data_IF_999504948301
#
_entry.id   IF_999504948301
#
_cell.length_a   1.000
_cell.length_b   1.000
_cell.length_c   1.000
_cell.angle_alpha   90.00
_cell.angle_beta   90.00
_cell.angle_gamma   90.00
#
_symmetry.space_group_name_H-M   'P 1'
#
loop_
_entity.id
_entity.type
_entity.pdbx_description
1 polymer ?
#
# COMPACT_ATOMS: atom_id res chain seq x y z
N UNK A 1 22.33 7.37 -1.72
CA UNK A 1 22.25 7.49 -0.31
C UNK A 1 22.47 6.31 1.09
N UNK A 2 21.48 5.50 0.21
CA UNK A 2 21.54 4.20 1.27
C UNK A 2 22.18 2.78 0.82
N UNK A 3 23.18 3.14 0.12
CA UNK A 3 23.75 2.12 -0.89
C UNK A 3 24.90 1.43 0.39
N UNK A 4 24.91 0.23 0.36
CA UNK A 4 25.81 -0.29 1.24
C UNK A 4 24.77 -0.69 3.25
N UNK A 5 24.16 0.11 3.14
CA UNK A 5 23.29 0.57 4.59
C UNK A 5 22.28 -0.64 4.84
N UNK A 6 22.05 -1.22 3.58
CA UNK A 6 20.48 -2.25 3.50
C UNK A 6 21.05 -3.63 2.89
N UNK A 7 20.77 -4.54 3.49
CA UNK A 7 20.66 -5.83 2.82
C UNK A 7 19.90 -6.52 2.52
N UNK A 8 18.79 -6.22 2.53
CA UNK A 8 17.05 -6.60 2.24
C UNK A 8 16.44 -5.41 2.63
N UNK A 9 15.03 -5.44 2.04
CA UNK A 9 13.98 -5.02 2.05
C UNK A 9 12.50 -5.47 2.22
N UNK A 10 11.67 -5.24 3.59
CA UNK A 10 10.50 -5.80 3.11
C UNK A 10 8.96 -4.19 2.93
N UNK A 11 8.51 -4.43 1.70
CA UNK A 11 7.81 -3.61 1.50
C UNK A 11 6.69 -4.02 2.18
N UNK A 12 6.00 -3.45 2.83
CA UNK A 12 4.27 -4.00 3.63
C UNK A 12 3.22 -2.69 2.71
N UNK A 13 2.36 -2.98 2.02
CA UNK A 13 1.53 -2.28 1.02
C UNK A 13 2.41 -1.00 1.10
N UNK A 14 3.36 -1.35 -0.65
CA UNK A 14 4.21 -0.14 -0.77
C UNK A 14 3.53 0.51 -2.05
N UNK A 15 3.57 1.50 -1.45
CA UNK A 15 2.65 2.48 -2.77
C UNK A 15 3.43 3.07 -3.53
N UNK A 16 4.37 3.21 -3.06
CA UNK A 16 5.55 3.96 -3.62
C UNK A 16 5.87 4.04 -4.89
N UNK A 17 5.98 3.13 -6.08
CA UNK A 17 6.62 2.68 -7.14
C UNK A 17 5.53 3.69 -8.19
N UNK A 18 4.47 3.52 -8.23
CA UNK A 18 3.46 3.91 -9.09
C UNK A 18 3.08 5.97 -8.68
N UNK A 19 3.93 6.31 -7.43
CA UNK A 19 3.32 7.63 -7.02
C UNK A 19 4.11 8.64 -7.94
N UNK A 20 2.81 9.70 -8.37
CA UNK A 20 3.24 10.82 -8.85
C UNK A 20 4.02 11.88 -7.98
N UNK A 21 5.63 11.44 -8.36
CA UNK A 21 6.15 12.24 -7.65
C UNK A 21 6.45 13.90 -8.29
N UNK A 22 6.21 14.72 -6.80
CA UNK A 22 6.04 15.87 -7.33
C UNK A 22 7.60 16.42 -7.68
N UNK A 23 7.44 17.36 -8.36
CA UNK A 23 9.09 17.65 -8.88
C UNK A 23 9.22 18.71 -7.84
N UNK A 24 10.62 19.18 -7.34
CA UNK A 24 10.58 20.05 -6.90
C UNK A 24 10.35 21.20 -6.58
N UNK A 25 10.35 22.04 -7.60
CA UNK A 25 9.26 23.05 -8.56
C UNK A 25 8.26 23.42 -7.82
N UNK A 26 7.34 22.08 -8.54
CA UNK A 26 5.93 22.15 -8.08
C UNK A 26 5.51 22.07 -6.11
N UNK A 27 6.60 21.51 -5.66
CA UNK A 27 6.81 21.46 -4.10
C UNK A 27 7.21 22.50 -3.55
N UNK A 28 7.99 23.27 -4.19
CA UNK A 28 8.00 24.72 -3.44
C UNK A 28 6.70 25.40 -3.84
N UNK A 29 5.92 25.30 -4.68
CA UNK A 29 4.98 26.45 -4.80
C UNK A 29 3.98 25.96 -3.91
N UNK A 30 3.60 24.63 -3.62
CA UNK A 30 2.96 24.05 -2.77
C UNK A 30 2.67 24.72 -1.20
N UNK A 31 4.89 24.60 -1.15
CA UNK A 31 5.08 25.08 -0.05
C UNK A 31 4.35 26.35 0.89
N UNK A 32 5.15 27.28 -0.42
CA UNK A 32 4.29 28.80 -0.57
C UNK A 32 3.18 28.88 -0.24
N UNK A 33 2.06 28.27 -0.97
CA UNK A 33 0.56 28.50 -1.29
C UNK A 33 0.32 28.23 0.86
N UNK A 34 0.76 27.23 1.35
CA UNK A 34 0.62 27.03 2.74
C UNK A 34 1.25 27.74 3.35
N UNK A 35 2.32 28.34 3.55
CA UNK A 35 2.68 29.44 4.17
C UNK A 35 1.73 30.30 4.14
N UNK A 36 1.42 31.06 3.25
CA UNK A 36 0.31 31.96 2.52
C UNK A 36 -1.02 31.92 3.33
N UNK A 37 -1.62 30.55 3.24
CA UNK A 37 -2.71 30.01 4.07
C UNK A 37 -2.83 30.29 5.23
N UNK A 38 -1.60 30.41 5.71
CA UNK A 38 -1.32 30.43 7.62
C UNK A 38 -0.62 32.01 7.77
N UNK A 39 -0.97 32.83 6.93
CA UNK A 39 -0.88 34.17 7.14
C UNK A 39 0.74 34.56 6.84
N UNK A 40 1.86 33.36 6.24
CA UNK A 40 3.21 34.09 6.37
C UNK A 40 3.44 34.63 5.39
N UNK A 41 3.89 35.87 5.65
CA UNK A 41 4.81 36.39 4.29
C UNK A 41 6.11 36.53 4.75
N UNK A 42 6.90 36.23 2.95
CA UNK A 42 7.72 35.85 2.73
C UNK A 42 7.65 34.04 2.04
N UNK A 43 9.57 33.78 1.69
CA UNK A 43 9.70 32.51 1.50
C UNK A 43 11.09 32.25 1.72
N UNK A 44 11.67 30.50 1.72
CA UNK A 44 12.67 30.26 2.99
C UNK A 44 12.98 29.90 4.04
N UNK A 45 14.11 30.82 4.49
CA UNK A 45 13.42 30.46 5.56
C UNK A 45 12.89 31.00 6.98
N UNK A 46 12.83 32.59 6.35
CA UNK A 46 11.87 33.04 7.56
C UNK A 46 10.78 32.54 7.04
N UNK A 47 9.90 32.11 6.16
CA UNK A 47 8.69 31.63 5.76
C UNK A 47 8.51 30.12 6.80
N UNK A 48 9.36 29.81 7.26
CA UNK A 48 10.15 28.46 7.56
C UNK A 48 10.22 28.81 9.51
N UNK A 49 10.67 29.59 9.60
CA UNK A 49 10.90 29.93 11.14
C UNK A 49 9.37 30.39 11.90
N UNK A 50 8.64 30.99 10.95
CA UNK A 50 7.39 31.64 11.24
C UNK A 50 6.52 30.52 11.14
N UNK A 51 6.22 29.43 10.46
CA UNK A 51 5.61 28.41 10.68
C UNK A 51 6.18 27.33 11.93
N UNK A 52 7.39 27.88 12.30
CA UNK A 52 7.69 26.66 13.31
C UNK A 52 7.39 27.48 14.58
N UNK A 53 6.85 28.32 14.52
CA UNK A 53 6.68 29.81 15.61
C UNK A 53 4.84 29.45 16.01
N UNK A 54 4.28 28.78 15.20
CA UNK A 54 3.00 28.51 14.77
C UNK A 54 2.36 27.41 16.06
N UNK A 55 1.34 27.58 16.70
CA UNK A 55 0.28 26.46 17.41
C UNK A 55 0.45 25.43 16.39
N UNK A 56 0.49 23.95 16.42
CA UNK A 56 0.55 22.69 16.03
C UNK A 56 -0.97 22.63 15.14
N UNK A 57 -2.05 22.91 16.19
CA UNK A 57 -3.19 22.69 15.25
C UNK A 57 -3.59 23.84 14.58
N UNK A 58 -2.91 25.17 14.26
CA UNK A 58 -2.99 26.03 13.12
C UNK A 58 -2.48 25.19 11.94
N UNK A 59 -1.62 24.94 12.16
CA UNK A 59 -0.91 23.99 11.37
C UNK A 59 -1.90 22.83 10.52
N UNK A 60 -2.48 22.28 11.24
CA UNK A 60 -3.02 20.82 10.79
C UNK A 60 -4.24 21.50 10.39
N UNK A 61 -4.83 22.44 10.96
CA UNK A 61 -6.21 23.46 10.26
C UNK A 61 -6.17 23.94 8.67
N UNK A 62 -4.97 24.16 8.77
CA UNK A 62 -4.38 24.95 7.55
C UNK A 62 -4.58 23.88 6.37
N UNK A 63 -3.64 22.52 7.22
CA UNK A 63 -3.75 21.38 6.12
C UNK A 63 -5.33 21.00 5.23
N UNK A 64 -6.12 20.86 5.89
CA UNK A 64 -7.70 21.00 5.51
C UNK A 64 -7.92 21.61 4.46
N UNK A 65 -7.82 23.27 4.84
CA UNK A 65 -8.80 23.71 3.79
C UNK A 65 -7.05 24.46 2.54
N UNK A 66 -6.02 24.62 2.76
CA UNK A 66 -4.53 24.49 1.74
C UNK A 66 -4.20 23.03 1.19
N UNK A 67 -4.51 22.18 1.53
CA UNK A 67 -3.89 20.64 0.87
C UNK A 67 -2.43 20.55 1.65
N UNK A 68 -2.09 19.31 2.09
CA UNK A 68 -0.99 19.34 2.41
C UNK A 68 0.07 19.53 1.89
N UNK A 69 0.88 20.38 2.31
CA UNK A 69 2.25 20.78 1.45
C UNK A 69 2.97 19.55 1.58
N UNK A 70 2.36 18.37 2.46
CA UNK A 70 3.62 17.48 2.40
C UNK A 70 3.40 16.17 1.11
N UNK A 71 5.02 15.62 1.10
CA UNK A 71 4.89 14.51 0.63
C UNK A 71 6.55 14.15 0.33
N UNK A 72 6.84 12.95 -0.03
CA UNK A 72 8.16 13.11 -1.02
C UNK A 72 8.19 13.73 -2.23
N UNK A 73 9.51 14.40 -2.59
CA UNK A 73 9.68 15.24 -3.78
C UNK A 73 11.43 14.68 -4.51
N UNK A 74 10.72 14.73 -5.82
CA UNK A 74 11.74 14.53 -6.30
C UNK A 74 12.98 15.95 -6.67
N UNK A 75 14.16 15.69 -5.82
CA UNK A 75 14.72 16.57 -5.28
C UNK A 75 16.14 16.57 -6.38
N UNK A 76 16.77 15.62 -6.79
CA UNK A 76 17.71 14.94 -7.53
C UNK A 76 18.70 14.67 -6.82
N UNK A 77 18.67 14.25 -5.18
CA UNK A 77 19.09 14.29 -4.08
C UNK A 77 19.17 13.20 -3.09
N UNK A 78 18.26 13.57 -2.74
CA UNK A 78 17.44 12.18 -2.21
C UNK A 78 16.64 10.80 -3.14
N UNK A 79 15.80 11.49 -3.34
CA UNK A 79 14.85 11.11 -4.71
C UNK A 79 15.43 11.54 -6.06
N UNK A 80 16.46 10.96 -6.53
CA UNK A 80 16.78 11.43 -7.58
C UNK A 80 15.84 11.37 -8.91
N UNK A 81 15.33 10.53 -8.98
CA UNK A 81 13.81 10.17 -10.12
C UNK A 81 13.08 9.63 -9.21
N UNK A 82 12.24 9.22 -10.53
CA UNK A 82 11.00 8.31 -9.87
C UNK A 82 11.44 6.86 -9.72
N UNK A 83 10.59 6.81 -8.51
CA UNK A 83 11.13 5.46 -8.19
C UNK A 83 10.98 3.94 -9.16
N UNK A 84 10.30 4.37 -9.80
CA UNK A 84 9.55 3.59 -11.39
C UNK A 84 11.13 3.24 -12.23
N UNK A 85 11.38 4.84 -12.36
CA UNK A 85 12.73 4.87 -13.16
C UNK A 85 13.83 4.15 -12.59
N UNK A 86 14.24 4.59 -10.77
CA UNK A 86 15.51 4.84 -10.52
C UNK A 86 15.71 2.69 -10.54
N UNK A 87 14.73 1.94 -10.19
CA UNK A 87 14.33 0.73 -10.27
C UNK A 87 14.74 -0.44 -11.69
N UNK A 88 14.45 0.58 -13.09
CA UNK A 88 14.63 -0.10 -14.29
C UNK A 88 15.82 0.52 -14.63
N UNK A 89 16.55 1.29 -14.18
CA UNK A 89 17.86 1.78 -14.57
C UNK A 89 18.93 0.76 -13.78
N UNK A 90 18.22 0.05 -12.98
CA UNK A 90 19.13 -1.11 -11.93
C UNK A 90 20.18 -0.05 -11.04
N UNK A 91 19.92 1.55 -10.97
CA UNK A 91 20.60 2.42 -10.11
C UNK A 91 20.54 2.18 -8.56
N UNK A 92 19.50 0.89 -8.56
CA UNK A 92 19.73 0.61 -6.99
C UNK A 92 20.38 -0.42 -6.43
N UNK A 93 20.15 -0.38 -5.06
CA UNK A 93 20.85 -1.83 -4.48
C UNK A 93 20.34 -2.64 -4.93
N UNK A 94 21.22 -4.04 -4.66
CA UNK A 94 21.32 -5.04 -5.19
C UNK A 94 20.97 -6.09 -4.15
N UNK A 95 19.96 -6.09 -4.06
CA UNK A 95 18.98 -6.51 -2.85
C UNK A 95 18.07 -7.31 -2.81
N UNK A 96 17.74 -8.39 -1.94
CA UNK A 96 15.89 -9.10 -2.31
C UNK A 96 15.30 -8.39 -1.48
N UNK A 97 14.29 -8.69 -1.97
CA UNK A 97 12.99 -7.91 -1.69
C UNK A 97 12.17 -8.94 -1.32
N UNK A 98 10.86 -8.42 -0.02
CA UNK A 98 9.82 -9.31 0.25
C UNK A 98 8.74 -8.08 0.45
N UNK A 99 7.85 -8.11 -0.92
CA UNK A 99 6.79 -7.05 -0.86
C UNK A 99 5.41 -7.69 -1.11
N UNK A 100 4.59 -7.13 -0.99
CA UNK A 100 2.76 -7.38 -0.96
C UNK A 100 1.70 -6.52 -0.13
N UNK A 101 0.75 -6.92 -0.45
CA UNK A 101 -0.08 -5.58 0.36
C UNK A 101 -1.52 -6.97 0.56
N UNK A 102 -2.63 -6.47 0.69
CA UNK A 102 -3.93 -7.10 1.28
C UNK A 102 -5.18 -6.68 0.68
N UNK A 103 -5.79 -8.05 0.54
CA UNK A 103 -6.55 -7.90 -0.53
C UNK A 103 -7.79 -6.67 -0.55
N UNK A 104 -8.12 -5.98 0.99
CA UNK A 104 -9.06 -4.82 0.72
C UNK A 104 -8.57 -3.81 1.44
N UNK A 105 -7.56 -3.82 0.55
CA UNK A 105 -6.22 -1.90 1.10
C UNK A 105 -7.05 -1.24 1.42
N UNK A 106 -7.97 -0.77 0.48
CA UNK A 106 -8.70 0.48 0.58
C UNK A 106 -9.48 0.56 2.13
N UNK A 107 -10.02 -0.60 2.25
CA UNK A 107 -10.76 -0.93 3.61
C UNK A 107 -9.94 0.23 4.85
N UNK A 108 -10.82 0.62 5.13
CA UNK A 108 -10.50 1.57 6.82
C UNK A 108 -9.15 2.68 6.45
N UNK A 109 -8.99 2.97 4.92
CA UNK A 109 -8.28 4.33 4.93
C UNK A 109 -8.87 5.43 4.52
N UNK A 110 -10.28 5.16 4.26
CA UNK A 110 -10.97 6.60 3.87
C UNK A 110 -12.46 5.80 4.33
N UNK A 111 -13.48 7.09 4.83
CA UNK A 111 -15.03 6.89 5.36
C UNK A 111 -15.52 7.18 3.94
N UNK A 112 -15.63 6.35 3.09
CA UNK A 112 -16.20 6.13 1.94
C UNK A 112 -18.14 7.10 2.41
N UNK A 113 -18.54 7.23 1.72
CA UNK A 113 -19.69 6.95 2.09
C UNK A 113 -20.48 5.86 2.38
N UNK A 114 -21.69 5.54 2.80
CA UNK A 114 -21.86 3.70 3.27
C UNK A 114 -22.39 3.16 1.69
N UNK A 115 -22.78 4.35 1.11
CA UNK A 115 -23.11 3.42 -0.20
C UNK A 115 -22.99 4.97 -1.54
N UNK A 116 -22.40 4.06 -2.16
CA UNK A 116 -22.30 4.68 -3.50
C UNK A 116 -22.73 4.43 -4.62
N UNK A 117 -23.45 5.03 -5.79
CA UNK A 117 -24.17 4.62 -7.35
C UNK A 117 -23.41 4.06 -8.02
N UNK A 118 -23.52 3.29 -8.99
CA UNK A 118 -22.50 3.34 -10.31
C UNK A 118 -22.49 4.51 -11.03
N UNK A 119 -23.36 5.23 -11.06
CA UNK A 119 -22.93 7.14 -12.21
C UNK A 119 -21.31 7.49 -11.33
N UNK A 120 -21.65 7.16 -9.92
CA UNK A 120 -20.50 7.58 -9.09
C UNK A 120 -19.44 6.90 -9.30
N UNK A 121 -19.16 5.70 -9.13
CA UNK A 121 -18.23 4.55 -9.51
C UNK A 121 -17.68 5.39 -10.70
N UNK A 122 -18.50 5.22 -12.01
CA UNK A 122 -18.21 5.81 -13.36
C UNK A 122 -17.17 6.98 -13.24
N UNK A 123 -17.75 8.33 -12.69
CA UNK A 123 -17.10 9.21 -12.45
C UNK A 123 -16.07 9.59 -11.26
N UNK A 124 -15.92 8.24 -10.38
CA UNK A 124 -14.42 8.45 -10.10
C UNK A 124 -13.58 7.78 -10.87
N UNK A 125 -14.05 6.46 -11.93
CA UNK A 125 -13.03 5.72 -12.75
C UNK A 125 -12.97 6.97 -13.70
N UNK A 126 -13.26 7.40 -14.15
CA UNK A 126 -13.33 8.73 -15.23
C UNK A 126 -11.94 9.40 -14.86
N UNK A 127 -12.35 9.98 -13.71
CA UNK A 127 -11.34 10.68 -12.77
C UNK A 127 -9.94 10.28 -12.62
N UNK A 128 -9.77 8.95 -12.27
CA UNK A 128 -8.70 8.21 -11.81
C UNK A 128 -7.74 7.66 -13.38
N UNK A 129 -8.81 7.15 -13.91
CA UNK A 129 -8.09 6.52 -15.42
C UNK A 129 -8.58 6.90 -16.55
N UNK A 130 -9.16 7.63 -16.53
CA UNK A 130 -9.27 8.76 -18.26
C UNK A 130 -10.14 7.91 -19.41
N UNK A 131 -9.62 8.04 -20.28
CA UNK A 131 -10.10 7.05 -21.40
C UNK A 131 -9.88 5.46 -20.85
N UNK A 132 -8.88 5.28 -20.32
CA UNK A 132 -9.32 3.56 -19.85
C UNK A 132 -10.26 3.55 -18.62
N UNK A 133 -11.24 4.59 -18.48
CA UNK A 133 -12.06 4.01 -17.02
C UNK A 133 -12.94 2.87 -17.33
N UNK A 134 -13.64 2.79 -18.37
CA UNK A 134 -14.26 1.68 -18.89
C UNK A 134 -13.64 0.64 -18.82
N UNK A 135 -12.69 0.29 -19.53
CA UNK A 135 -11.44 -0.73 -19.39
C UNK A 135 -11.32 -1.31 -18.01
N UNK A 136 -10.94 -0.40 -16.99
CA UNK A 136 -11.41 -0.79 -15.50
C UNK A 136 -12.20 -1.23 -15.23
N UNK A 137 -12.99 -0.52 -15.37
CA UNK A 137 -14.63 -0.80 -15.12
C UNK A 137 -15.19 -2.71 -15.24
N UNK A 138 -14.71 -2.76 -16.16
CA UNK A 138 -15.01 -3.79 -17.29
C UNK A 138 -13.97 -5.28 -16.44
N UNK A 139 -13.22 -4.61 -16.21
CA UNK A 139 -11.91 -5.98 -15.40
C UNK A 139 -12.49 -6.48 -14.12
N UNK A 140 -13.24 -5.28 -13.30
CA UNK A 140 -13.83 -5.51 -11.85
C UNK A 140 -15.44 -5.59 -12.31
N UNK A 141 -16.23 -6.14 -13.00
CA UNK A 141 -17.20 -5.91 -13.58
C UNK A 141 -17.87 -7.13 -12.37
N UNK A 142 -17.84 -8.28 -11.82
CA UNK A 142 -18.29 -8.91 -11.12
C UNK A 142 -18.48 -8.24 -9.97
N UNK A 143 -17.51 -7.51 -8.97
CA UNK A 143 -17.76 -6.65 -7.94
C UNK A 143 -18.64 -5.82 -7.98
N UNK A 144 -18.36 -5.13 -9.36
CA UNK A 144 -18.96 -3.81 -9.52
C UNK A 144 -20.91 -4.21 -9.54
N UNK A 145 -21.32 -5.18 -9.73
CA UNK A 145 -22.54 -5.53 -10.19
C UNK A 145 -23.10 -6.08 -8.71
N UNK A 146 -21.72 -6.22 -7.87
CA UNK A 146 -22.27 -6.67 -6.25
C UNK A 146 -22.30 -5.52 -5.08
N UNK A 147 -21.68 -4.55 -5.98
CA UNK A 147 -21.05 -3.10 -4.72
C UNK A 147 -20.60 -2.39 -5.73
N UNK A 148 -21.29 -1.59 -5.89
CA UNK A 148 -20.16 -0.24 -6.57
C UNK A 148 -19.14 0.20 -5.27
N UNK A 149 -19.65 0.13 -4.23
CA UNK A 149 -18.66 0.92 -3.07
C UNK A 149 -17.17 -0.20 -2.97
N UNK A 150 -17.76 -1.42 -3.13
CA UNK A 150 -16.61 -2.15 -2.80
C UNK A 150 -15.55 -2.06 -4.04
N UNK A 151 -16.34 -2.48 -5.47
CA UNK A 151 -15.52 -2.42 -6.82
C UNK A 151 -14.86 -1.33 -6.47
N UNK A 152 -14.94 0.18 -5.83
CA UNK A 152 -13.93 1.24 -5.88
C UNK A 152 -13.16 1.47 -5.15
N UNK A 153 -13.29 0.70 -3.64
CA UNK A 153 -12.18 0.16 -2.73
C UNK A 153 -11.36 -0.92 -3.08
N UNK A 154 -11.79 -1.41 -3.60
CA UNK A 154 -10.81 -3.15 -4.59
C UNK A 154 -9.94 -2.22 -5.42
N UNK A 155 -9.83 -1.60 -6.54
CA UNK A 155 -9.80 -0.92 -7.16
C UNK A 155 -8.65 0.11 -6.98
N UNK A 156 -8.87 0.97 -5.85
CA UNK A 156 -8.14 1.90 -5.73
C UNK A 156 -6.98 1.15 -5.11
N UNK A 157 -7.47 0.10 -4.35
CA UNK A 157 -6.46 -0.43 -2.96
C UNK A 157 -5.40 -1.24 -4.26
N UNK A 158 -5.80 -1.83 -5.40
CA UNK A 158 -4.90 -2.51 -6.46
C UNK A 158 -4.10 -1.61 -7.33
N UNK A 159 -4.50 -0.65 -7.54
CA UNK A 159 -3.93 0.45 -7.92
C UNK A 159 -2.80 1.18 -6.82
N UNK A 160 -2.93 1.60 -6.17
CA UNK A 160 -1.86 1.74 -5.31
C UNK A 160 -1.39 1.15 -4.99
N UNK A 161 -1.34 -0.24 -4.36
CA UNK A 161 -0.73 -0.80 -3.37
C UNK A 161 -0.21 -2.31 -3.78
N UNK A 162 -1.12 -3.25 -4.76
CA UNK A 162 -1.32 -4.72 -4.69
C UNK A 162 -0.25 -4.38 -6.15
N UNK A 163 -0.22 -3.20 -7.80
CA UNK A 163 0.11 -3.02 -8.64
C UNK A 163 1.42 -2.41 -8.66
N UNK A 164 1.72 -1.85 -7.42
CA UNK A 164 3.27 -0.83 -7.03
C UNK A 164 4.07 -2.25 -6.48
N UNK A 165 3.46 -3.27 -5.81
CA UNK A 165 4.15 -4.35 -5.40
C UNK A 165 4.58 -5.11 -6.42
N UNK A 166 3.38 -5.82 -7.16
CA UNK A 166 3.89 -6.75 -7.96
C UNK A 166 5.24 -5.95 -9.25
N UNK A 167 4.42 -4.42 -9.38
CA UNK A 167 5.57 -3.89 -10.45
C UNK A 167 7.27 -3.84 -9.67
N UNK A 168 7.57 -3.57 -8.41
CA UNK A 168 8.50 -3.71 -7.88
C UNK A 168 9.36 -4.97 -7.83
N UNK A 169 8.29 -6.29 -7.86
CA UNK A 169 9.12 -7.54 -7.54
C UNK A 169 9.30 -8.02 -8.96
N UNK A 170 8.91 -7.57 -10.27
CA UNK A 170 8.96 -8.06 -11.55
C UNK A 170 9.91 -6.76 -11.70
N UNK A 171 10.63 -5.84 -11.26
CA UNK A 171 11.81 -4.76 -11.84
C UNK A 171 13.22 -5.91 -11.13
N UNK A 172 12.98 -5.94 -9.87
CA UNK A 172 13.62 -6.92 -8.90
C UNK A 172 14.63 -8.15 -9.65
N UNK A 173 13.26 -8.99 -9.74
CA UNK A 173 13.42 -10.10 -10.70
C UNK A 173 14.17 -9.87 -11.95
N UNK A 174 13.14 -9.00 -12.86
CA UNK A 174 14.51 -8.60 -14.36
C UNK A 174 15.44 -8.50 -14.46
N UNK A 175 16.26 -7.52 -12.84
CA UNK A 175 17.93 -8.10 -12.32
C UNK A 175 18.64 -9.09 -12.27
N UNK A 176 17.64 -10.25 -11.93
CA UNK A 176 18.18 -11.08 -11.26
C UNK A 176 18.61 -11.35 -9.89
N UNK A 177 17.82 -10.35 -8.96
CA UNK A 177 17.92 -10.55 -7.93
C UNK A 177 16.68 -11.35 -6.92
N UNK A 178 16.80 -11.63 -6.15
CA UNK A 178 15.04 -12.23 -5.56
C UNK A 178 14.31 -11.67 -4.92
N UNK A 179 13.18 -11.95 -5.41
CA UNK A 179 11.90 -11.21 -4.99
C UNK A 179 11.09 -12.11 -4.66
N UNK A 180 10.27 -11.72 -3.39
CA UNK A 180 9.50 -12.49 -2.90
C UNK A 180 7.88 -11.54 -2.70
N UNK A 181 7.07 -12.29 -3.24
CA UNK A 181 5.63 -11.61 -3.23
C UNK A 181 4.29 -12.37 -2.12
N UNK A 182 3.74 -12.00 -1.56
CA UNK A 182 2.28 -12.14 -0.50
C UNK A 182 1.33 -11.54 -1.05
N UNK A 183 0.10 -12.02 -0.84
CA UNK A 183 -0.83 -11.39 -0.73
C UNK A 183 -1.91 -12.34 0.56
N UNK A 184 -2.01 -10.95 1.22
CA UNK A 184 -2.84 -11.23 2.59
C UNK A 184 -4.42 -11.24 2.33
N UNK A 185 -4.72 -12.36 2.54
CA UNK A 185 -6.25 -12.29 2.22
C UNK A 185 -7.08 -12.51 3.65
N UNK A 186 -6.50 -12.74 4.89
CA UNK A 186 -7.10 -13.29 5.77
C UNK A 186 -8.03 -12.04 6.53
N UNK A 187 -9.28 -12.04 7.11
CA UNK A 187 -9.65 -10.71 7.61
C UNK A 187 -9.85 -10.97 8.91
N UNK A 188 -8.82 -9.60 9.49
CA UNK A 188 -8.77 -9.65 10.65
C UNK A 188 -9.98 -9.04 11.59
N UNK A 189 -9.87 -9.11 13.03
CA UNK A 189 -10.83 -8.28 13.81
C UNK A 189 -10.78 -7.22 13.54
N UNK A 190 -12.08 -6.12 13.96
CA UNK A 190 -11.55 -4.52 13.07
C UNK A 190 -11.08 -3.92 14.88
N UNK A 191 -10.25 -2.86 14.21
CA UNK A 191 -9.62 -1.99 15.40
C UNK A 191 -10.61 -0.91 15.55
N UNK A 192 -10.72 -0.40 16.81
CA UNK A 192 -11.65 0.35 17.24
C UNK A 192 -11.15 1.66 16.26
N UNK A 193 -10.48 1.89 16.12
CA UNK A 193 -9.57 2.91 15.35
C UNK A 193 -10.72 3.40 13.71
N UNK A 194 -10.90 1.90 13.94
CA UNK A 194 -11.69 2.45 12.12
C UNK A 194 -12.94 2.34 12.15
N UNK A 195 -13.76 2.15 13.52
CA UNK A 195 -14.98 1.49 13.75
C UNK A 195 -15.48 1.80 15.09
N UNK A 196 -15.25 3.27 15.40
CA UNK A 196 -15.56 3.73 16.66
C UNK A 196 -16.88 3.40 17.02
N UNK A 197 -17.65 3.75 16.78
CA UNK A 197 -19.11 3.52 16.91
C UNK A 197 -19.26 2.28 17.91
N UNK A 198 -18.73 0.86 17.16
CA UNK A 198 -19.26 -0.44 17.45
C UNK A 198 -19.14 -0.72 18.82
N UNK A 199 -19.30 -1.05 19.90
CA UNK A 199 -19.47 -1.48 20.90
C UNK A 199 -18.99 -2.73 21.51
N UNK A 200 -19.37 -4.05 20.36
CA UNK A 200 -18.92 -4.99 20.81
C UNK A 200 -17.52 -5.40 19.96
N UNK A 201 -16.40 -5.23 19.72
CA UNK A 201 -15.26 -5.19 18.93
C UNK A 201 -14.60 -6.68 20.02
N UNK A 202 -15.07 -7.04 21.06
CA UNK A 202 -14.57 -7.95 22.06
C UNK A 202 -14.31 -9.31 21.96
N UNK A 203 -15.85 -9.34 21.49
CA UNK A 203 -16.25 -10.56 21.49
C UNK A 203 -15.01 -11.96 20.62
N UNK A 204 -15.72 -13.28 20.89
CA UNK A 204 -14.91 -14.31 20.69
C UNK A 204 -14.93 -14.34 18.96
N UNK A 205 -13.91 -14.55 18.35
CA UNK A 205 -14.50 -14.06 16.59
C UNK A 205 -14.10 -12.82 16.18
N UNK A 206 -14.28 -11.76 16.90
CA UNK A 206 -14.83 -10.59 16.81
C UNK A 206 -15.02 -10.04 15.29
N UNK A 207 -15.74 -8.70 15.58
CA UNK A 207 -16.30 -8.48 13.93
C UNK A 207 -15.31 -8.35 12.74
N UNK A 208 -15.41 -8.93 11.54
CA UNK A 208 -14.33 -8.52 10.61
C UNK A 208 -14.96 -8.24 9.43
N UNK A 209 -15.95 -6.90 9.64
CA UNK A 209 -16.39 -6.10 8.50
C UNK A 209 -15.83 -5.83 7.14
N UNK A 210 -14.22 -5.33 7.82
CA UNK A 210 -13.67 -4.70 6.80
C UNK A 210 -12.43 -4.98 5.58
N UNK A 211 -12.72 -6.34 5.55
CA UNK A 211 -12.50 -7.68 4.97
C UNK A 211 -10.94 -7.47 5.26
N UNK A 212 -9.78 -7.89 4.56
CA UNK A 212 -8.38 -7.48 4.95
C UNK A 212 -7.45 -6.47 4.45
N UNK A 213 -8.07 -5.99 5.58
CA UNK A 213 -7.88 -3.83 5.21
C UNK A 213 -6.90 -3.69 5.74
N UNK A 214 -6.07 -2.60 5.37
CA UNK A 214 -4.49 -1.81 5.19
C UNK A 214 -4.29 -1.95 6.67
N UNK A 215 -3.08 -2.35 6.89
CA UNK A 215 -2.17 -2.36 7.89
C UNK A 215 -3.08 -3.69 9.02
N UNK A 216 -3.44 -4.63 8.35
CA UNK A 216 -4.46 -5.47 9.69
C UNK A 216 -3.89 -6.94 9.74
N UNK A 217 -2.65 -6.98 8.82
CA UNK A 217 -1.73 -7.76 8.76
C UNK A 217 -0.65 -7.48 10.14
N UNK A 218 -0.44 -6.13 10.72
CA UNK A 218 0.76 -5.78 11.30
C UNK A 218 0.40 -6.51 12.54
N UNK A 219 -0.49 -6.87 13.38
CA UNK A 219 -0.61 -7.54 14.58
C UNK A 219 0.13 -9.25 14.05
N UNK A 220 0.05 -9.67 12.91
CA UNK A 220 0.34 -11.34 13.03
C UNK A 220 1.73 -10.99 12.23
N UNK A 221 2.28 -9.63 11.56
CA UNK A 221 3.85 -9.89 11.20
C UNK A 221 4.71 -9.70 12.58
N UNK A 222 4.13 -8.90 13.63
CA UNK A 222 4.82 -8.55 15.13
C UNK A 222 4.66 -10.05 15.99
N UNK A 223 4.20 -10.91 15.57
CA UNK A 223 3.51 -11.68 16.11
C UNK A 223 3.07 -11.24 17.97
N UNK A 224 2.24 -10.42 17.41
CA UNK A 224 1.52 -9.45 19.19
C UNK A 224 0.16 -9.45 18.87
N UNK A 225 -0.65 -10.44 19.09
CA UNK A 225 -2.14 -10.55 18.84
C UNK A 225 -2.56 -10.53 20.15
N UNK A 226 -1.86 -10.94 21.52
CA UNK A 226 -2.22 -10.70 22.65
C UNK A 226 -1.92 -8.96 23.32
N UNK A 227 -1.13 -8.91 22.52
CA UNK A 227 -0.90 -6.93 22.93
C UNK A 227 -2.18 -6.16 22.77
N UNK A 228 -2.38 -6.48 21.34
CA UNK A 228 -3.64 -5.98 20.85
C UNK A 228 -5.05 -5.96 21.31
N UNK A 229 -4.71 -7.18 21.77
CA UNK A 229 -6.46 -7.60 22.90
C UNK A 229 -8.06 -7.74 21.88
N UNK A 230 -8.04 -8.42 20.51
CA UNK A 230 -8.90 -8.05 19.63
C UNK A 230 -9.56 -9.68 19.75
N UNK A 231 -10.51 -9.88 19.36
CA UNK A 231 -11.27 -11.16 19.06
C UNK A 231 -10.43 -12.17 17.93
N UNK A 232 -9.11 -12.27 18.26
CA UNK A 232 -8.69 -13.31 17.53
C UNK A 232 -8.58 -15.05 18.09
N UNK A 233 -9.12 -15.71 16.64
CA UNK A 233 -9.36 -17.00 16.93
C UNK A 233 -7.51 -18.35 16.75
N UNK A 234 -8.08 -18.92 17.04
CA UNK A 234 -7.03 -20.07 16.93
C UNK A 234 -6.16 -19.97 15.72
N UNK A 235 -6.85 -20.02 14.62
CA UNK A 235 -5.99 -19.48 13.32
C UNK A 235 -5.17 -18.47 12.78
N UNK A 236 -5.64 -17.54 13.70
CA UNK A 236 -4.99 -16.09 13.66
C UNK A 236 -3.57 -16.33 14.46
N UNK A 237 -3.64 -17.24 15.31
CA UNK A 237 -2.74 -17.54 16.46
C UNK A 237 -1.47 -18.28 15.49
N UNK A 238 -2.21 -19.16 14.75
CA UNK A 238 -1.33 -20.13 13.56
C UNK A 238 -0.76 -18.89 12.84
N UNK A 239 -1.79 -18.35 11.99
CA UNK A 239 -0.97 -17.42 10.74
C UNK A 239 0.01 -16.55 11.28
N UNK A 240 0.05 -15.92 12.43
CA UNK A 240 0.90 -14.79 13.00
C UNK A 240 2.11 -15.93 13.43
N UNK A 241 1.76 -16.88 14.09
CA UNK A 241 3.48 -17.30 13.92
C UNK A 241 4.20 -17.26 12.74
N UNK A 242 3.22 -18.29 11.54
CA UNK A 242 4.08 -18.76 10.37
C UNK A 242 4.45 -17.08 9.48
N UNK A 243 3.81 -15.84 9.64
CA UNK A 243 4.22 -14.65 9.28
C UNK A 243 5.26 -14.55 9.87
N UNK A 244 5.27 -14.39 10.80
CA UNK A 244 6.30 -14.01 11.67
C UNK A 244 7.95 -14.46 11.78
N UNK A 245 7.61 -15.63 11.54
CA UNK A 245 8.21 -16.87 11.06
C UNK A 245 9.15 -16.43 9.83
N UNK A 246 8.57 -16.48 8.55
CA UNK A 246 8.74 -16.19 7.39
C UNK A 246 9.52 -14.36 7.55
N UNK A 247 9.00 -13.34 8.04
CA UNK A 247 9.67 -12.26 8.23
C UNK A 247 10.97 -12.06 8.93
N UNK A 248 11.29 -12.72 10.02
CA UNK A 248 12.48 -13.19 10.94
C UNK A 248 13.91 -14.02 9.75
N UNK A 249 12.78 -15.01 8.91
CA UNK A 249 14.08 -15.27 8.49
C UNK A 249 14.42 -14.92 7.20
N UNK A 250 13.96 -14.04 6.66
CA UNK A 250 13.89 -13.13 5.65
C UNK A 250 14.70 -11.68 5.82
N UNK A 251 14.42 -11.35 7.42
CA UNK A 251 15.59 -10.36 7.86
C UNK A 251 16.77 -11.06 8.19
N UNK A 252 17.18 -12.73 8.79
CA UNK A 252 18.40 -13.22 8.50
C UNK A 252 19.17 -13.84 7.49
N UNK A 253 18.33 -14.13 6.34
CA UNK A 253 19.10 -14.47 5.13
C UNK A 253 18.50 -13.92 3.83
N UNK A 254 17.49 -13.20 3.67
CA UNK A 254 16.94 -12.77 2.57
C UNK A 254 16.14 -13.59 2.00
N UNK A 255 16.01 -14.72 2.44
CA UNK A 255 14.76 -15.89 2.43
C UNK A 255 13.97 -16.13 2.97
N UNK A 256 12.74 -16.22 2.45
CA UNK A 256 11.61 -16.14 4.05
C UNK A 256 11.58 -17.51 4.44
N UNK A 257 11.92 -18.70 3.76
CA UNK A 257 11.41 -20.25 4.17
C UNK A 257 12.68 -20.62 4.87
N UNK A 258 11.88 -21.45 5.79
CA UNK A 258 12.86 -22.14 7.13
C UNK A 258 11.90 -23.68 6.71
N UNK A 259 12.27 -24.22 8.07
CA UNK A 259 11.43 -25.44 8.71
C UNK A 259 10.16 -25.26 9.07
N UNK A 260 9.65 -26.29 8.82
CA UNK A 260 7.90 -26.39 9.19
C UNK A 260 7.18 -25.34 8.75
N UNK A 261 7.90 -24.12 7.83
CA UNK A 261 7.11 -23.36 7.04
C UNK A 261 6.72 -24.22 5.28
N UNK A 262 5.60 -23.46 4.58
CA UNK A 262 5.10 -23.87 3.64
C UNK A 262 5.79 -23.11 2.35
N UNK A 263 6.45 -23.76 1.38
CA UNK A 263 7.18 -23.04 0.83
C UNK A 263 6.72 -21.99 -0.25
N UNK A 264 7.64 -20.75 0.26
CA UNK A 264 7.67 -19.61 -0.47
C UNK A 264 8.28 -19.44 -2.01
N UNK A 265 8.15 -19.64 -3.13
CA UNK A 265 9.23 -19.74 -4.12
C UNK A 265 9.16 -17.93 -4.74
N UNK A 266 10.86 -18.05 -5.10
CA UNK A 266 11.00 -16.37 -5.50
C UNK A 266 10.30 -16.28 -6.29
N UNK A 267 9.83 -15.05 -6.80
CA UNK A 267 9.06 -14.74 -7.76
C UNK A 267 9.49 -14.32 -9.30
N UNK A 268 8.57 -14.91 -9.88
CA UNK A 268 8.42 -15.04 -11.60
C UNK A 268 7.65 -14.65 -12.31
N UNK A 269 8.28 -13.57 -12.52
CA UNK A 269 6.77 -12.50 -13.80
C UNK A 269 6.24 -13.03 -14.95
N UNK A 270 6.55 -14.56 -15.28
CA UNK A 270 5.82 -15.31 -15.59
C UNK A 270 4.89 -16.30 -15.54
N UNK A 271 4.98 -16.43 -14.37
CA UNK A 271 4.05 -17.59 -13.64
C UNK A 271 2.86 -16.22 -12.78
N UNK A 272 3.57 -15.50 -12.31
CA UNK A 272 2.89 -14.56 -11.36
C UNK A 272 2.61 -15.17 -10.38
N UNK A 273 2.95 -15.94 -9.57
CA UNK A 273 2.83 -16.42 -8.20
C UNK A 273 3.37 -16.47 -7.36
N UNK A 274 2.04 -15.94 -5.88
CA UNK A 274 1.95 -14.98 -4.82
C UNK A 274 2.06 -16.13 -3.84
N UNK A 275 2.51 -15.57 -2.68
CA UNK A 275 2.43 -16.91 -1.29
C UNK A 275 1.11 -16.12 -0.36
N UNK A 276 -0.36 -16.87 -0.50
CA UNK A 276 -1.42 -16.58 0.21
C UNK A 276 -1.03 -16.82 1.56
N UNK A 277 -1.08 -15.19 2.57
CA UNK A 277 -1.49 -14.95 3.77
C UNK A 277 -2.78 -15.02 4.55
N UNK A 278 -3.36 -16.60 4.39
CA UNK A 278 -4.51 -17.12 5.08
C UNK A 278 -4.31 -18.20 6.18
N UNK A 279 -5.51 -18.55 6.91
CA UNK A 279 -5.74 -19.61 7.22
C UNK A 279 -5.25 -20.58 6.71
N UNK A 280 -5.25 -21.13 5.22
CA UNK A 280 -4.16 -21.81 4.50
C UNK A 280 -3.15 -21.31 3.71
N UNK A 281 -2.20 -21.49 4.65
CA UNK A 281 -0.97 -20.66 4.14
C UNK A 281 -0.83 -21.33 2.29
N UNK A 282 -0.12 -20.87 1.26
CA UNK A 282 0.71 -21.47 0.41
C UNK A 282 0.06 -20.87 -0.60
N UNK A 283 1.22 -21.11 -2.09
CA UNK A 283 1.38 -20.22 -3.34
C UNK A 283 0.53 -20.35 -4.13
N UNK A 284 -0.20 -19.51 -5.12
CA UNK A 284 -0.66 -19.88 -6.22
C UNK A 284 -0.67 -18.44 -7.23
N UNK A 285 -0.82 -18.73 -8.50
CA UNK A 285 -1.21 -17.56 -9.39
C UNK A 285 -2.24 -16.53 -8.94
N UNK A 286 -1.65 -15.08 -8.79
CA UNK A 286 -2.25 -14.37 -7.54
C UNK A 286 -3.62 -14.31 -8.75
N UNK A 287 -4.50 -14.39 -7.38
CA UNK A 287 -5.67 -14.51 -7.45
C UNK A 287 -6.58 -13.09 -8.40
N UNK A 288 -6.06 -12.23 -9.09
CA UNK A 288 -6.78 -10.78 -9.23
C UNK A 288 -5.61 -10.49 -10.54
N UNK A 289 -4.63 -11.67 -11.45
CA UNK A 289 -3.60 -11.78 -12.00
C UNK A 289 -3.96 -10.73 -13.61
N UNK A 290 -5.48 -11.15 -14.03
CA UNK A 290 -5.97 -10.49 -15.09
C UNK A 290 -6.15 -8.69 -15.44
N UNK A 291 -6.88 -8.72 -13.71
CA UNK A 291 -6.79 -7.05 -13.26
C UNK A 291 -5.92 -6.33 -13.51
N UNK A 292 -4.73 -7.24 -12.54
CA UNK A 292 -3.70 -6.51 -12.50
C UNK A 292 -2.42 -6.35 -13.75
N UNK A 293 -2.23 -7.30 -14.54
CA UNK A 293 -2.26 -6.90 -15.77
C UNK A 293 -2.54 -6.17 -16.46
N UNK A 294 -3.56 -5.55 -16.57
CA UNK A 294 -4.56 -4.89 -17.43
C UNK A 294 -4.49 -3.31 -16.73
N UNK A 295 -3.67 -3.17 -15.27
CA UNK A 295 -3.75 -2.18 -14.60
C UNK A 295 -2.41 -1.64 -14.99
N UNK A 296 -1.32 -3.21 -15.17
CA UNK A 296 0.33 -2.29 -15.46
C UNK A 296 0.47 -1.80 -16.88
N UNK A 297 -0.16 -2.33 -18.14
CA UNK A 297 -0.49 -1.79 -19.47
C UNK A 297 -0.77 -0.71 -19.33
N UNK A 298 -2.00 -0.03 -18.54
CA UNK A 298 -2.27 1.02 -18.64
C UNK A 298 -1.30 2.23 -18.30
N UNK A 299 -0.43 1.63 -17.62
CA UNK A 299 0.23 2.60 -16.34
C UNK A 299 1.44 2.67 -17.37
N UNK A 300 1.88 1.62 -18.07
CA UNK A 300 3.10 2.03 -18.85
C UNK A 300 2.72 2.48 -19.95
N UNK A 301 1.55 2.18 -20.62
CA UNK A 301 1.06 2.92 -22.27
C UNK A 301 1.20 4.84 -21.44
N UNK A 302 0.75 5.01 -20.30
CA UNK A 302 0.77 6.48 -20.14
C UNK A 302 1.65 7.04 -19.26
N UNK A 303 2.81 7.06 -19.10
CA UNK A 303 3.80 7.01 -18.92
C UNK A 303 4.79 8.28 -19.05
#
# INVERSE_FOLDING_TARGET
LSEGLVHGVIGQSPGCIKTSNTLAEQGHERGENFARALGIVGTGDSALEGMRELPPQQIISAMSTAGSGGGPLIDGYVIPDRPYNQLQSGQLNRIPVMVGGLADEYFGLQQLSPEITEEQLDSYLQSAFGEAATEVKAAYNDIVKESPLDARKVITGDDGFILSSRMWARLVEARGDDAYVYFFTRKPPVFRLYVPEEKDLNNDGGQRTLGAYHSGELAYVFDNLNVVGLGWDDADRVLSKTIADYWVNFARTGNPNGPGLPNWPTYDASTDVVQILDVKVGSTVHPRKAELDRMERLYLENR
#
